data_IF_719423555348
#
_entry.id   IF_719423555348
#
_cell.length_a   1.000
_cell.length_b   1.000
_cell.length_c   1.000
_cell.angle_alpha   90.00
_cell.angle_beta   90.00
_cell.angle_gamma   90.00
#
_symmetry.space_group_name_H-M   'P 1'
#
loop_
_entity.id
_entity.type
_entity.pdbx_description
1 polymer ?
#
# COMPACT_ATOMS: atom_id res chain seq x y z
N UNK A 1 0.44 -10.22 3.02
CA UNK A 1 1.04 -9.86 2.15
C UNK A 1 1.68 -10.72 1.14
N UNK A 2 1.88 -11.14 -0.06
CA UNK A 2 3.35 -12.40 -0.59
C UNK A 2 4.40 -11.11 -1.15
N UNK A 3 5.43 -11.50 -1.30
CA UNK A 3 6.54 -10.89 -1.83
C UNK A 3 7.10 -11.52 -3.04
N UNK A 4 7.00 -10.83 -4.16
CA UNK A 4 7.81 -11.90 -5.49
C UNK A 4 8.77 -11.01 -5.98
N UNK A 5 10.11 -11.03 -5.69
CA UNK A 5 11.41 -10.82 -6.41
C UNK A 5 11.25 -10.50 -7.87
N UNK A 6 11.40 -9.19 -8.47
CA UNK A 6 11.58 -8.23 -9.73
C UNK A 6 12.91 -8.93 -10.09
N UNK A 7 13.35 -9.89 -11.32
CA UNK A 7 14.11 -9.57 -11.92
C UNK A 7 14.81 -8.33 -12.50
N UNK A 8 16.04 -8.13 -12.44
CA UNK A 8 16.47 -6.64 -12.61
C UNK A 8 16.91 -6.66 -13.93
N UNK A 9 16.43 -8.08 -15.14
CA UNK A 9 16.25 -7.62 -16.40
C UNK A 9 14.89 -7.42 -17.15
N UNK A 10 14.63 -7.24 -16.31
CA UNK A 10 12.57 -7.05 -16.55
C UNK A 10 12.39 -5.21 -16.87
N UNK A 11 12.64 -5.31 -18.03
CA UNK A 11 12.79 -3.83 -18.08
C UNK A 11 11.43 -2.71 -18.13
N UNK A 12 10.23 -3.77 -18.14
CA UNK A 12 9.44 -3.13 -17.93
C UNK A 12 8.96 -3.29 -16.73
N UNK A 13 9.03 -4.15 -16.07
CA UNK A 13 8.49 -3.81 -14.20
C UNK A 13 9.62 -2.73 -13.45
N UNK A 14 10.65 -2.92 -13.56
CA UNK A 14 11.78 -1.94 -13.20
C UNK A 14 11.48 -0.42 -13.71
N UNK A 15 11.23 -0.50 -15.09
CA UNK A 15 10.72 0.97 -15.29
C UNK A 15 10.04 1.06 -14.61
N UNK A 16 8.32 1.00 -14.42
CA UNK A 16 6.96 0.50 -13.27
C UNK A 16 7.30 1.21 -11.69
N UNK A 17 8.72 0.01 -11.39
CA UNK A 17 9.30 0.53 -10.14
C UNK A 17 9.83 1.65 -9.78
N UNK A 18 10.49 2.78 -10.82
CA UNK A 18 11.21 3.45 -10.66
C UNK A 18 10.47 4.93 -10.71
N UNK A 19 9.10 4.93 -11.62
CA UNK A 19 8.05 5.70 -11.82
C UNK A 19 7.22 5.64 -10.03
N UNK A 20 7.31 4.59 -9.76
CA UNK A 20 6.36 4.19 -8.15
C UNK A 20 7.68 4.73 -7.25
N UNK A 21 8.67 5.25 -7.58
CA UNK A 21 9.60 5.59 -6.59
C UNK A 21 9.32 6.90 -6.45
N UNK A 22 8.71 7.82 -7.52
CA UNK A 22 8.28 9.49 -7.13
C UNK A 22 7.07 9.94 -7.18
N UNK A 23 5.71 8.69 -7.44
CA UNK A 23 4.59 9.13 -7.19
C UNK A 23 3.89 7.33 -7.40
N UNK A 24 2.98 7.44 -6.58
CA UNK A 24 1.53 6.10 -6.94
C UNK A 24 1.45 6.24 -7.81
N UNK A 25 1.26 4.76 -8.49
CA UNK A 25 0.71 4.60 -9.96
C UNK A 25 -0.27 3.62 -9.68
N UNK A 26 -1.60 4.25 -10.25
CA UNK A 26 -2.42 2.78 -10.74
C UNK A 26 -2.44 1.98 -12.03
N UNK A 27 -2.22 0.77 -12.19
CA UNK A 27 -2.40 -0.14 -13.42
C UNK A 27 -3.62 -0.32 -13.40
N UNK A 28 -4.13 -0.30 -14.47
CA UNK A 28 -5.51 -0.90 -15.17
C UNK A 28 -5.35 -1.98 -16.11
N UNK A 29 -6.01 -2.97 -15.74
CA UNK A 29 -5.28 -4.43 -16.48
C UNK A 29 -6.90 -4.31 -17.51
N UNK A 30 -6.36 -5.00 -19.17
CA UNK A 30 -7.52 -5.10 -19.97
C UNK A 30 -8.44 -5.54 -19.37
N UNK A 31 -9.03 -5.83 -18.74
CA UNK A 31 -10.08 -6.57 -18.11
C UNK A 31 -10.79 -6.03 -17.34
N UNK A 32 -10.54 -4.34 -16.91
CA UNK A 32 -10.80 -3.30 -16.13
C UNK A 32 -10.75 -3.49 -14.52
N UNK A 33 -9.38 -4.16 -14.05
CA UNK A 33 -9.01 -4.26 -13.14
C UNK A 33 -8.24 -3.67 -12.75
N UNK A 34 -7.98 -2.56 -11.69
CA UNK A 34 -6.98 -1.69 -10.99
C UNK A 34 -6.43 -2.37 -10.57
N UNK A 35 -5.09 -1.99 -10.07
CA UNK A 35 -4.35 -2.54 -8.90
C UNK A 35 -3.14 -0.90 -8.74
N UNK A 36 -2.40 -0.89 -7.94
CA UNK A 36 -1.84 0.38 -7.09
C UNK A 36 -0.31 -0.22 -6.85
N UNK A 37 0.91 0.83 -7.58
CA UNK A 37 1.99 0.15 -7.23
C UNK A 37 2.57 1.40 -6.74
N UNK A 38 2.99 1.34 -5.51
CA UNK A 38 3.68 2.22 -4.46
C UNK A 38 4.96 1.60 -3.64
N UNK A 39 5.71 2.29 -4.02
CA UNK A 39 6.87 1.60 -3.13
C UNK A 39 6.21 1.71 -1.38
N UNK A 40 6.88 0.45 -0.82
CA UNK A 40 6.51 0.22 0.75
C UNK A 40 7.53 1.16 1.37
N UNK A 41 7.05 2.40 1.74
CA UNK A 41 8.36 3.41 2.92
C UNK A 41 8.18 2.24 4.12
N UNK A 42 8.77 2.49 5.49
CA UNK A 42 8.66 2.61 6.44
C UNK A 42 7.32 3.12 7.03
N UNK A 43 6.86 3.78 6.71
CA UNK A 43 5.54 4.32 7.29
C UNK A 43 4.01 3.63 6.75
N UNK A 44 4.12 3.29 5.55
CA UNK A 44 3.40 2.46 5.13
C UNK A 44 3.63 0.52 5.76
N UNK A 45 4.71 0.53 6.07
CA UNK A 45 5.05 -0.75 7.24
C UNK A 45 4.36 -0.31 8.62
N UNK A 46 4.75 0.49 9.01
CA UNK A 46 4.02 1.17 10.67
C UNK A 46 2.87 1.18 10.38
N UNK A 47 2.11 1.17 9.51
CA UNK A 47 0.88 2.02 9.26
C UNK A 47 0.32 0.00 9.77
N UNK A 48 0.69 -0.41 8.74
CA UNK A 48 0.27 -2.23 8.16
C UNK A 48 0.50 -2.75 10.16
N UNK A 49 1.67 -2.72 10.48
CA UNK A 49 1.48 -3.42 11.96
C UNK A 49 1.08 -2.60 13.00
N UNK A 50 0.78 -1.28 12.58
CA UNK A 50 -0.52 -0.64 13.69
C UNK A 50 -1.70 -1.33 13.36
N UNK A 51 -2.15 -1.55 12.59
CA UNK A 51 -3.79 -1.80 12.14
C UNK A 51 -3.65 -3.36 13.14
N UNK A 52 -2.41 -4.17 12.89
CA UNK A 52 -2.40 -5.27 13.25
C UNK A 52 -2.97 -5.39 14.73
N UNK A 53 -2.37 -4.03 15.81
CA UNK A 53 -2.90 -3.92 16.99
C UNK A 53 -4.44 -3.53 17.08
N UNK A 54 -5.04 -4.78 17.14
CA UNK A 54 -6.14 -5.09 17.36
C UNK A 54 -7.15 -4.40 18.92
N UNK A 55 -6.05 -3.81 19.69
CA UNK A 55 -6.37 -3.10 20.49
C UNK A 55 -6.64 -1.57 20.63
N UNK A 56 -5.48 -0.73 19.60
CA UNK A 56 -5.31 0.51 19.35
C UNK A 56 -6.74 0.57 18.50
N UNK A 57 -6.77 -0.54 17.36
CA UNK A 57 -8.18 -0.15 16.40
C UNK A 57 -9.20 -0.13 17.18
N UNK A 58 -9.82 -0.66 18.36
CA UNK A 58 -10.98 -0.88 18.74
C UNK A 58 -11.06 0.55 19.25
N UNK A 59 -10.17 1.23 20.14
CA UNK A 59 -9.91 2.54 20.77
C UNK A 59 -10.23 3.69 19.95
N UNK A 60 -9.56 3.55 18.82
CA UNK A 60 -9.71 4.33 17.75
C UNK A 60 -10.81 4.85 16.94
N UNK A 61 -11.52 3.63 17.19
CA UNK A 61 -12.92 3.09 16.42
C UNK A 61 -13.72 3.89 17.26
N UNK A 62 -13.74 3.32 18.79
CA UNK A 62 -14.45 4.29 19.53
C UNK A 62 -14.55 5.78 19.93
N UNK A 63 -13.04 6.18 19.56
CA UNK A 63 -13.23 7.77 19.55
C UNK A 63 -13.57 8.55 18.23
N UNK A 64 -13.25 7.77 17.12
CA UNK A 64 -13.97 8.43 16.04
C UNK A 64 -15.69 8.56 15.68
N UNK A 65 -16.14 7.76 16.81
CA UNK A 65 -18.13 7.57 16.85
C UNK A 65 -18.08 9.01 17.35
N UNK A 66 -17.16 8.75 18.85
CA UNK A 66 -17.43 10.44 19.51
C UNK A 66 -17.17 11.52 19.08
N UNK A 67 -16.25 12.11 17.94
CA UNK A 67 -15.98 12.86 17.33
C UNK A 67 -17.03 13.19 16.20
N UNK A 68 -18.30 12.83 15.94
CA UNK A 68 -19.19 13.28 15.17
C UNK A 68 -20.98 13.38 15.75
N UNK A 69 -20.68 14.17 17.12
CA UNK A 69 -21.61 15.45 17.81
C UNK A 69 -20.79 16.25 18.25
#
# INVERSE_FOLDING_TARGET
MKTVDVDHRSRVLNGLLRQAQEENLVLRAPDGREFVLAEIDDFCREIELTRENKKLMAFLDRRGRETQE
#
